data_IF_927514618872
#
_entry.id   IF_927514618872
#
_cell.length_a   1.000
_cell.length_b   1.000
_cell.length_c   1.000
_cell.angle_alpha   90.00
_cell.angle_beta   90.00
_cell.angle_gamma   90.00
#
_symmetry.space_group_name_H-M   'P 1'
#
loop_
_entity.id
_entity.type
_entity.pdbx_description
1 polymer ?
#
# COMPACT_ATOMS: atom_id res chain seq x y z
N UNK A 1 -7.25 -15.38 36.72
CA UNK A 1 -6.27 -14.59 36.07
C UNK A 1 -5.13 -15.53 36.22
N UNK A 2 -4.91 -16.10 34.75
CA UNK A 2 -3.55 -16.90 34.44
C UNK A 2 -2.97 -15.83 34.34
N UNK A 3 -1.50 -15.96 35.55
CA UNK A 3 -0.16 -15.56 35.09
C UNK A 3 0.89 -15.85 33.98
N UNK A 4 1.13 -14.85 32.92
CA UNK A 4 2.38 -15.04 31.84
C UNK A 4 3.15 -15.27 32.36
N UNK A 5 3.56 -16.58 31.85
CA UNK A 5 4.33 -17.28 32.45
C UNK A 5 5.71 -17.10 31.20
N UNK A 6 6.04 -15.92 30.72
CA UNK A 6 6.87 -16.38 29.40
C UNK A 6 8.68 -15.74 29.56
N UNK A 7 9.33 -16.62 29.34
CA UNK A 7 10.86 -16.84 29.77
C UNK A 7 11.39 -15.68 28.38
N UNK A 8 12.71 -15.36 29.45
CA UNK A 8 13.75 -14.13 28.53
C UNK A 8 14.00 -15.01 27.12
N UNK A 9 13.90 -16.36 26.82
CA UNK A 9 14.71 -16.91 25.88
C UNK A 9 13.65 -16.47 24.80
N UNK A 10 12.18 -16.99 25.24
CA UNK A 10 11.13 -16.58 24.46
C UNK A 10 11.26 -15.03 23.96
N UNK A 11 11.44 -14.13 23.89
CA UNK A 11 12.21 -12.77 23.75
C UNK A 11 12.35 -12.44 22.08
N UNK A 12 13.14 -13.29 21.76
CA UNK A 12 13.11 -12.87 19.69
C UNK A 12 12.06 -13.09 18.90
N UNK A 13 11.24 -14.64 20.20
CA UNK A 13 10.15 -14.99 19.28
C UNK A 13 8.83 -14.16 19.12
N UNK A 14 8.76 -13.65 20.48
CA UNK A 14 7.68 -11.98 20.51
C UNK A 14 7.82 -11.23 19.80
N UNK A 15 8.83 -10.47 19.89
CA UNK A 15 9.30 -9.29 19.36
C UNK A 15 8.92 -9.90 17.59
N UNK A 16 9.24 -11.19 16.93
CA UNK A 16 8.96 -10.99 15.76
C UNK A 16 7.65 -11.24 15.38
N UNK A 17 6.75 -11.69 16.08
CA UNK A 17 5.68 -12.04 16.29
C UNK A 17 4.65 -10.61 16.06
N UNK A 18 5.45 -9.98 17.26
CA UNK A 18 4.60 -8.54 17.31
C UNK A 18 4.59 -7.29 16.04
N UNK A 19 6.02 -7.75 15.53
CA UNK A 19 6.45 -7.00 14.40
C UNK A 19 5.75 -7.54 13.46
N UNK A 20 5.64 -8.48 12.65
CA UNK A 20 4.86 -9.19 11.82
C UNK A 20 3.17 -8.85 11.99
N UNK A 21 2.58 -9.00 13.51
CA UNK A 21 1.36 -8.40 13.50
C UNK A 21 0.74 -7.00 12.83
N UNK A 22 2.04 -6.21 13.74
CA UNK A 22 1.98 -4.91 13.62
C UNK A 22 2.04 -4.36 11.79
N UNK A 23 3.15 -5.02 11.05
CA UNK A 23 2.83 -4.88 9.53
C UNK A 23 1.57 -5.52 8.79
N UNK A 24 1.03 -6.65 9.54
CA UNK A 24 0.31 -7.33 8.37
C UNK A 24 -1.28 -5.99 9.01
N UNK A 25 -1.42 -5.36 10.32
CA UNK A 25 -2.24 -4.08 10.64
C UNK A 25 -2.06 -3.29 9.49
N UNK A 26 -0.78 -2.66 9.02
CA UNK A 26 -0.49 -1.22 8.24
C UNK A 26 -0.70 -1.93 7.37
N UNK A 27 -0.53 -2.75 6.67
CA UNK A 27 -1.05 -3.27 5.26
C UNK A 27 -2.42 -3.06 5.10
N UNK A 28 -3.36 -3.69 6.35
CA UNK A 28 -4.57 -3.61 5.62
C UNK A 28 -5.31 -2.36 5.83
N UNK A 29 -4.76 -1.52 6.71
CA UNK A 29 -5.16 -0.86 6.83
C UNK A 29 -4.82 0.22 5.38
N UNK A 30 -3.09 0.43 4.83
CA UNK A 30 -3.10 0.58 3.64
C UNK A 30 -3.57 0.28 2.46
N UNK A 31 -4.34 -0.95 1.96
CA UNK A 31 -4.97 -1.20 1.73
C UNK A 31 -6.44 -0.92 1.37
N UNK A 32 -6.59 -0.55 2.63
CA UNK A 32 -8.46 0.11 2.73
C UNK A 32 -7.90 1.55 2.32
N UNK A 33 -7.16 2.03 2.85
CA UNK A 33 -6.52 3.48 2.07
C UNK A 33 -6.70 4.09 0.61
N UNK A 34 -6.20 2.60 -0.10
CA UNK A 34 -6.54 2.98 -1.62
C UNK A 34 -7.57 2.37 -2.56
N UNK A 35 -8.54 1.58 -1.50
CA UNK A 35 -10.20 1.14 -1.81
C UNK A 35 -10.06 0.00 -2.12
N UNK A 36 -9.45 -1.02 -1.61
CA UNK A 36 -9.58 -2.48 -1.26
C UNK A 36 -9.53 -3.28 -2.58
N UNK A 37 -9.20 -2.59 -3.73
CA UNK A 37 -8.86 -3.53 -4.94
C UNK A 37 -8.50 -2.98 -5.69
N UNK A 38 -7.45 -3.59 -7.14
CA UNK A 38 -6.68 -3.38 -7.70
C UNK A 38 -7.50 -2.53 -8.81
N UNK A 39 -6.73 -1.23 -9.09
CA UNK A 39 -7.07 -0.41 -9.71
C UNK A 39 -6.95 -0.16 -11.29
N UNK A 40 -6.40 -1.92 -11.88
CA UNK A 40 -6.49 -2.31 -13.09
C UNK A 40 -7.42 -3.00 -13.72
N UNK A 41 -7.07 -4.47 -12.49
CA UNK A 41 -8.25 -5.09 -13.36
C UNK A 41 -9.38 -5.57 -12.11
N UNK A 42 -9.77 -4.75 -11.00
CA UNK A 42 -10.19 -4.82 -9.93
C UNK A 42 -10.36 -6.03 -8.95
N UNK A 43 -9.28 -6.74 -8.91
CA UNK A 43 -9.15 -7.85 -7.95
C UNK A 43 -9.17 -7.51 -6.71
N UNK A 44 -10.13 -8.03 -5.90
CA UNK A 44 -10.46 -7.86 -4.66
C UNK A 44 -10.80 -8.85 -3.53
N UNK A 45 -10.28 -10.35 -4.24
CA UNK A 45 -10.54 -11.28 -3.44
C UNK A 45 -10.02 -11.97 -2.26
N UNK A 46 -7.94 -11.63 -2.59
CA UNK A 46 -7.40 -11.72 -1.70
C UNK A 46 -6.64 -10.47 -1.44
N UNK A 47 -6.49 -10.05 0.04
CA UNK A 47 -5.66 -8.98 0.24
C UNK A 47 -4.37 -9.41 0.43
N UNK A 48 -3.54 -10.47 0.18
CA UNK A 48 -2.06 -10.65 0.75
C UNK A 48 -1.75 -10.60 -0.66
N UNK A 49 -2.24 -10.87 -2.20
CA UNK A 49 -2.30 -10.50 -3.64
C UNK A 49 -2.18 -9.28 -3.83
N UNK A 50 -2.27 -8.45 -3.52
CA UNK A 50 -2.27 -7.18 -3.61
C UNK A 50 -1.14 -6.05 -3.10
N UNK A 51 -0.84 -5.33 -4.33
CA UNK A 51 0.62 -5.05 -4.32
C UNK A 51 1.06 -3.62 -4.01
N UNK A 52 1.40 -2.58 -3.94
CA UNK A 52 2.00 -0.96 -3.75
C UNK A 52 2.70 -1.27 -5.10
N UNK A 53 2.18 -0.27 -6.48
CA UNK A 53 3.04 0.20 -7.37
C UNK A 53 3.54 1.63 -7.08
N UNK A 54 4.33 2.26 -7.27
CA UNK A 54 4.35 3.18 -7.11
C UNK A 54 4.64 4.01 -8.61
N UNK A 55 3.65 4.97 -8.52
CA UNK A 55 3.96 5.95 -9.92
C UNK A 55 4.55 6.58 -10.31
N UNK A 56 5.35 6.24 -11.74
CA UNK A 56 6.58 6.80 -12.44
C UNK A 56 6.29 8.03 -12.23
N UNK A 57 8.30 8.78 -12.01
CA UNK A 57 8.50 10.18 -11.83
C UNK A 57 8.25 10.29 -10.10
N UNK A 58 7.56 9.84 -9.48
CA UNK A 58 7.38 9.88 -8.05
C UNK A 58 9.21 9.90 -7.60
N UNK A 59 10.15 10.59 -6.73
CA UNK A 59 10.88 9.79 -5.83
C UNK A 59 9.86 9.03 -4.85
N UNK A 60 11.05 8.06 -4.74
CA UNK A 60 9.86 7.24 -3.52
C UNK A 60 10.87 7.40 -2.57
N UNK A 61 10.36 7.88 -1.41
CA UNK A 61 11.31 8.03 0.32
C UNK A 61 11.74 6.53 0.38
N UNK A 62 10.77 5.26 0.39
CA UNK A 62 10.79 3.89 0.98
C UNK A 62 9.98 3.30 0.40
N UNK A 63 10.25 1.95 0.24
CA UNK A 63 9.23 0.83 -0.56
C UNK A 63 8.03 0.35 0.31
N UNK A 64 7.14 0.68 0.18
CA UNK A 64 6.27 0.03 0.56
C UNK A 64 5.71 -1.43 1.30
N UNK A 65 6.68 -2.10 1.22
CA UNK A 65 6.88 -3.82 1.44
C UNK A 65 6.79 -3.87 3.45
N UNK A 66 7.03 -5.11 3.02
CA UNK A 66 7.66 -5.66 4.37
C UNK A 66 7.95 -4.62 5.40
N UNK A 67 8.88 -4.32 4.85
CA UNK A 67 10.21 -3.08 5.76
C UNK A 67 9.53 -1.60 5.56
N UNK A 68 9.34 -1.54 4.65
CA UNK A 68 8.35 0.08 4.73
C UNK A 68 7.32 0.42 5.83
N UNK A 69 6.39 -0.64 5.69
CA UNK A 69 5.54 -0.96 7.35
C UNK A 69 5.70 -0.52 8.38
N UNK A 70 6.76 -0.19 8.82
CA UNK A 70 7.55 -0.34 9.77
C UNK A 70 7.38 1.08 10.44
N UNK A 71 7.01 2.22 9.70
CA UNK A 71 6.85 3.82 10.27
C UNK A 71 5.66 3.99 10.78
N UNK A 72 5.58 5.33 11.16
CA UNK A 72 4.08 6.02 11.52
C UNK A 72 3.14 5.81 10.45
N UNK A 73 1.85 6.06 10.88
CA UNK A 73 0.75 5.72 9.64
C UNK A 73 0.79 7.04 8.82
N UNK A 74 1.13 8.46 9.39
CA UNK A 74 1.48 9.78 8.54
C UNK A 74 2.62 9.57 7.41
N UNK A 75 3.59 9.08 8.03
CA UNK A 75 4.59 8.92 7.01
C UNK A 75 4.15 7.71 5.66
N UNK A 76 3.51 6.75 6.25
CA UNK A 76 2.96 5.93 5.15
C UNK A 76 1.78 6.28 4.27
N UNK A 77 1.16 7.11 4.66
CA UNK A 77 0.08 7.73 4.20
C UNK A 77 0.20 8.60 2.99
N UNK A 78 1.46 9.56 3.33
CA UNK A 78 2.78 9.97 2.41
C UNK A 78 2.97 9.34 1.72
N UNK A 79 3.60 8.11 2.03
CA UNK A 79 4.09 7.41 -0.02
C UNK A 79 2.86 6.40 -0.23
N UNK A 80 1.87 6.32 0.35
CA UNK A 80 0.62 5.87 -0.25
C UNK A 80 -0.24 6.59 -1.32
N UNK A 81 -0.27 7.65 -1.09
CA UNK A 81 -0.48 9.02 -2.34
C UNK A 81 0.15 8.75 -3.51
N UNK A 82 1.47 8.06 -3.65
CA UNK A 82 2.19 8.12 -4.51
C UNK A 82 2.45 6.98 -5.23
N UNK A 83 1.13 6.08 -4.64
CA UNK A 83 1.10 4.25 -5.13
C UNK A 83 0.13 4.06 -5.66
N UNK A 84 -0.28 3.13 -6.44
CA UNK A 84 -1.50 2.73 -6.85
C UNK A 84 -1.49 1.42 -6.32
N UNK A 85 -2.63 1.12 -6.02
CA UNK A 85 -2.79 -0.36 -5.59
C UNK A 85 -3.32 -1.34 -6.48
N UNK A 86 -2.23 -2.24 -6.95
CA UNK A 86 -2.17 -3.51 -7.89
C UNK A 86 -2.34 -5.29 -7.35
N UNK A 87 -2.74 -5.91 -8.02
CA UNK A 87 -2.66 -7.32 -7.91
C UNK A 87 -1.48 -7.62 -8.68
N UNK A 88 -1.02 -8.80 -7.75
CA UNK A 88 0.35 -9.33 -8.06
C UNK A 88 0.51 -9.70 -10.02
N UNK A 89 0.00 -9.99 -10.44
CA UNK A 89 -0.36 -9.56 -11.45
C UNK A 89 -0.08 -9.00 -12.61
N UNK A 90 -1.49 -8.03 -12.23
CA UNK A 90 -0.59 -6.45 -12.93
C UNK A 90 0.27 -5.70 -12.48
N UNK A 91 0.89 -5.91 -11.56
CA UNK A 91 1.62 -5.26 -10.95
C UNK A 91 3.43 -6.03 -12.08
N UNK A 92 3.44 -7.18 -11.83
CA UNK A 92 4.01 -7.63 -12.70
C UNK A 92 4.39 -7.69 -14.34
N UNK A 93 3.09 -7.42 -14.67
CA UNK A 93 2.38 -6.61 -16.16
C UNK A 93 3.23 -5.56 -16.10
N UNK A 94 2.77 -4.59 -15.06
CA UNK A 94 3.65 -3.33 -15.41
C UNK A 94 4.97 -3.33 -15.16
N UNK A 95 5.72 -3.77 -14.90
CA UNK A 95 7.41 -4.13 -14.26
C UNK A 95 8.03 -4.44 -15.96
N UNK A 96 7.20 -5.22 -16.62
CA UNK A 96 7.36 -5.73 -17.90
C UNK A 96 6.99 -4.99 -19.36
N UNK A 97 6.32 -3.91 -18.94
CA UNK A 97 5.43 -2.99 -19.77
C UNK A 97 4.34 -3.47 -20.52
N UNK A 98 3.91 -4.72 -19.81
CA UNK A 98 2.65 -5.01 -20.90
C UNK A 98 1.35 -4.67 -20.38
N UNK A 99 1.76 -3.77 -19.62
CA UNK A 99 0.05 -2.65 -18.78
C UNK A 99 0.69 -1.34 -18.55
N UNK A 100 0.34 -0.31 -19.10
CA UNK A 100 0.50 0.92 -18.49
C UNK A 100 -0.41 1.37 -17.68
N UNK A 101 -0.28 1.99 -16.51
CA UNK A 101 -1.26 2.83 -15.67
C UNK A 101 -1.99 3.81 -16.69
N UNK A 102 -3.29 4.18 -15.89
CA UNK A 102 -3.85 5.29 -16.95
C UNK A 102 -3.27 6.49 -16.56
N UNK A 103 -3.17 7.65 -17.55
CA UNK A 103 -2.45 8.88 -17.58
C UNK A 103 -3.81 9.16 -16.17
N UNK A 104 -2.62 9.85 -15.39
CA UNK A 104 -3.31 11.14 -14.23
C UNK A 104 -4.07 12.08 -15.39
N UNK A 105 -5.78 12.01 -15.07
CA UNK A 105 -7.09 13.02 -15.89
C UNK A 105 -6.50 14.66 -14.96
N UNK A 106 -5.50 15.14 -15.32
CA UNK A 106 -5.92 16.37 -15.43
C UNK A 106 -7.41 16.66 -15.92
N UNK A 107 -8.25 16.79 -15.08
CA UNK A 107 -9.15 17.66 -15.21
C UNK A 107 -9.22 18.75 -15.16
N UNK A 108 -8.43 19.51 -16.44
CA UNK A 108 -8.58 20.85 -16.28
C UNK A 108 -10.06 21.59 -16.07
N UNK A 109 -10.52 22.00 -14.95
CA UNK A 109 -11.65 22.93 -14.86
C UNK A 109 -12.12 23.73 -16.23
N UNK A 110 -13.12 23.53 -16.75
CA UNK A 110 -13.34 23.62 -18.16
C UNK A 110 -13.84 25.34 -17.54
N UNK A 111 -13.21 25.83 -17.48
CA UNK A 111 -13.59 27.54 -17.35
C UNK A 111 -15.61 27.59 -16.64
N UNK A 112 -15.35 28.64 -16.01
CA UNK A 112 -16.97 29.45 -16.10
C UNK A 112 -16.92 30.76 -17.30
N UNK A 113 -17.86 30.39 -18.13
CA UNK A 113 -18.03 31.26 -19.35
C UNK A 113 -19.14 31.90 -18.27
N UNK A 114 -18.64 33.02 -18.01
CA UNK A 114 -19.22 33.78 -17.76
C UNK A 114 -20.02 34.73 -18.84
N UNK A 115 -21.23 34.26 -19.06
CA UNK A 115 -22.44 34.95 -20.08
C UNK A 115 -22.80 36.08 -19.10
N UNK A 116 -22.13 37.20 -20.57
CA UNK A 116 -22.49 38.68 -20.71
C UNK A 116 -22.64 39.20 -19.02
#
# INVERSE_FOLDING_TARGET
MTKETRRYSDRPRYLSLAVSKRRRKLKMLAVEYLGNKCNLCGYNKCFAALEFHHKDGQKKDFGLASRGLTRSWETIKRELEKCVLVCSNCHKEIHNGVVQLPPETTVEKLGELRET
#
